data_IF_057609573626
#
_entry.id   IF_057609573626
#
_cell.length_a   1.000
_cell.length_b   1.000
_cell.length_c   1.000
_cell.angle_alpha   90.00
_cell.angle_beta   90.00
_cell.angle_gamma   90.00
#
_symmetry.space_group_name_H-M   'P 1'
#
loop_
_entity.id
_entity.type
_entity.pdbx_description
1 polymer ?
#
# COMPACT_ATOMS: atom_id res chain seq x y z
N UNK A 1 -21.89 -21.15 2.07
CA UNK A 1 -21.45 -20.25 1.43
C UNK A 1 -21.01 -19.09 1.19
N UNK A 2 -19.92 -19.02 0.83
CA UNK A 2 -19.46 -17.27 1.22
C UNK A 2 -19.39 -17.18 -0.08
N UNK A 3 -20.28 -15.99 0.00
CA UNK A 3 -19.84 -14.99 -1.68
C UNK A 3 -18.82 -14.47 -1.50
N UNK A 4 -18.19 -14.54 -2.10
CA UNK A 4 -16.91 -13.23 -2.29
C UNK A 4 -17.45 -12.39 -3.33
N UNK A 5 -18.36 -11.32 -3.11
CA UNK A 5 -18.08 -10.21 -3.78
C UNK A 5 -17.55 -9.17 -4.16
N UNK A 6 -16.48 -9.65 -5.04
CA UNK A 6 -15.03 -9.45 -5.69
C UNK A 6 -15.56 -7.89 -5.91
N UNK A 7 -15.20 -6.81 -5.08
CA UNK A 7 -15.53 -5.45 -4.92
C UNK A 7 -14.18 -4.70 -5.46
N UNK A 8 -14.08 -4.03 -6.88
CA UNK A 8 -12.75 -2.86 -6.92
C UNK A 8 -12.51 -2.21 -5.78
N UNK A 9 -10.84 -2.53 -5.52
CA UNK A 9 -10.34 -1.69 -4.64
C UNK A 9 -10.29 0.05 -5.01
N UNK A 10 -10.74 0.68 -3.83
CA UNK A 10 -10.90 1.78 -3.94
C UNK A 10 -9.67 2.85 -4.63
N UNK A 11 -10.15 3.80 -5.18
CA UNK A 11 -8.76 4.12 -6.51
C UNK A 11 -7.39 4.98 -5.24
N UNK A 12 -7.70 5.25 -4.17
CA UNK A 12 -6.64 5.63 -3.63
C UNK A 12 -6.15 4.63 -2.87
N UNK A 13 -6.13 3.30 -2.67
CA UNK A 13 -5.40 1.89 -2.34
C UNK A 13 -4.67 2.15 -3.67
N UNK A 14 -5.19 1.95 -4.91
CA UNK A 14 -4.11 1.50 -5.91
C UNK A 14 -2.99 2.84 -6.49
N UNK A 15 -3.72 3.95 -5.79
CA UNK A 15 -2.47 5.43 -5.87
C UNK A 15 -1.14 5.06 -5.02
N UNK A 16 -2.14 4.54 -3.81
CA UNK A 16 -1.24 3.89 -2.91
C UNK A 16 0.33 2.88 -3.52
N UNK A 17 -0.59 2.00 -3.87
CA UNK A 17 -0.08 0.63 -4.56
C UNK A 17 0.99 1.16 -5.87
N UNK A 18 0.66 2.23 -6.71
CA UNK A 18 1.55 2.20 -7.66
C UNK A 18 2.50 3.00 -7.18
N UNK A 19 2.32 4.31 -6.69
CA UNK A 19 3.40 4.80 -6.07
C UNK A 19 4.55 4.34 -5.04
N UNK A 20 3.80 3.13 -3.87
CA UNK A 20 4.66 2.46 -3.46
C UNK A 20 5.95 1.53 -3.66
N UNK A 21 4.70 0.98 -4.83
CA UNK A 21 5.77 0.26 -5.82
C UNK A 21 6.55 0.53 -6.84
N UNK A 22 6.69 2.00 -7.24
CA UNK A 22 7.48 2.50 -7.89
C UNK A 22 8.72 3.39 -7.32
N UNK A 23 8.33 3.22 -6.01
CA UNK A 23 9.79 3.76 -5.08
C UNK A 23 10.46 1.91 -4.62
N UNK A 24 9.93 0.94 -4.57
CA UNK A 24 10.44 -0.15 -3.96
C UNK A 24 11.15 -0.68 -4.74
N UNK A 25 10.78 -1.14 -6.56
CA UNK A 25 11.10 -1.43 -7.61
C UNK A 25 12.72 -0.83 -7.77
N UNK A 26 12.89 0.70 -8.21
CA UNK A 26 14.11 0.99 -8.35
C UNK A 26 15.07 0.61 -7.33
N UNK A 27 14.88 1.02 -5.61
CA UNK A 27 15.82 0.64 -4.98
C UNK A 27 16.58 -0.53 -4.79
N UNK A 28 15.23 -1.65 -4.88
CA UNK A 28 15.41 -2.83 -5.15
C UNK A 28 17.00 -3.55 -5.93
N UNK A 29 16.70 -2.58 -7.25
CA UNK A 29 16.79 -2.86 -8.35
C UNK A 29 18.38 -1.92 -8.44
N UNK A 30 18.63 -0.94 -7.80
CA UNK A 30 19.56 -0.20 -7.60
C UNK A 30 20.96 -0.99 -6.67
N UNK A 31 20.03 -1.69 -5.23
CA UNK A 31 20.66 -2.83 -4.58
C UNK A 31 21.54 -3.98 -5.38
N UNK A 32 20.45 -4.60 -6.02
CA UNK A 32 21.19 -5.50 -6.62
C UNK A 32 21.76 -5.19 -7.96
N UNK A 33 22.15 -4.28 -8.28
CA UNK A 33 23.10 -3.68 -9.57
C UNK A 33 24.69 -3.66 -9.06
N UNK A 34 24.54 -3.03 -7.58
CA UNK A 34 25.41 -2.23 -6.94
C UNK A 34 25.57 -0.89 -7.26
N UNK A 35 24.90 -0.22 -7.23
CA UNK A 35 25.19 0.98 -7.80
C UNK A 35 25.79 2.35 -7.28
N UNK A 36 26.85 2.97 -7.43
CA UNK A 36 27.21 3.51 -6.68
C UNK A 36 26.74 5.01 -6.61
N UNK A 37 25.46 5.40 -6.99
CA UNK A 37 24.68 6.72 -7.45
C UNK A 37 24.04 7.54 -6.08
N UNK A 38 23.93 6.31 -5.24
CA UNK A 38 22.72 6.79 -3.82
C UNK A 38 24.04 5.92 -2.23
N UNK A 39 24.09 6.80 -1.70
CA UNK A 39 24.61 5.87 -0.35
C UNK A 39 23.42 4.61 -0.09
N UNK A 40 23.63 3.61 0.87
CA UNK A 40 23.00 2.28 1.19
C UNK A 40 21.80 2.88 2.24
N UNK A 41 22.30 3.86 3.09
CA UNK A 41 21.17 4.65 3.93
C UNK A 41 20.06 4.85 3.23
N UNK A 42 20.07 5.63 2.96
CA UNK A 42 19.05 6.80 1.56
C UNK A 42 18.43 5.64 0.79
N UNK A 43 19.25 4.66 0.26
CA UNK A 43 18.48 3.68 -0.74
C UNK A 43 17.27 3.20 0.49
N UNK A 44 18.11 2.55 1.46
CA UNK A 44 16.92 2.05 2.71
C UNK A 44 15.80 2.79 2.79
N UNK A 45 15.91 4.13 2.91
CA UNK A 45 15.18 4.91 3.85
C UNK A 45 14.07 5.23 2.61
N UNK A 46 14.60 5.21 1.11
CA UNK A 46 13.52 5.17 -0.14
C UNK A 46 12.60 3.87 -0.03
N UNK A 47 13.35 3.00 0.34
CA UNK A 47 12.57 1.44 0.50
C UNK A 47 11.40 1.17 1.92
N UNK A 48 11.79 1.98 2.66
CA UNK A 48 11.07 1.43 3.87
C UNK A 48 9.82 2.69 3.37
N UNK A 49 10.21 3.95 3.09
CA UNK A 49 8.59 5.10 2.75
C UNK A 49 7.90 4.41 1.71
N UNK A 50 8.59 3.77 0.69
CA UNK A 50 7.52 3.05 -0.42
C UNK A 50 6.70 1.97 0.56
N UNK A 51 7.66 1.11 1.44
CA UNK A 51 6.69 -0.26 1.66
C UNK A 51 5.49 0.75 3.15
N UNK A 52 5.83 1.57 3.23
CA UNK A 52 4.97 2.74 4.49
C UNK A 52 3.78 2.84 3.27
N UNK A 53 4.11 3.53 2.20
CA UNK A 53 3.02 3.76 1.22
C UNK A 53 2.27 3.00 0.88
N UNK A 54 2.79 1.51 0.29
CA UNK A 54 2.03 0.17 0.20
C UNK A 54 1.16 -0.34 1.30
N UNK A 55 1.64 -0.45 2.97
CA UNK A 55 0.68 -0.66 3.92
C UNK A 55 -0.56 0.46 4.13
N UNK A 56 0.04 1.65 3.99
CA UNK A 56 -1.14 2.63 3.91
C UNK A 56 -2.59 2.25 3.03
N UNK A 57 -2.09 1.83 1.48
CA UNK A 57 -2.75 1.29 0.65
C UNK A 57 -3.58 0.06 0.94
N UNK A 58 -2.93 -0.66 1.44
CA UNK A 58 -4.04 -2.09 2.01
C UNK A 58 -4.73 -1.57 3.18
N UNK A 59 -4.23 -0.77 4.18
CA UNK A 59 -5.56 -0.23 5.33
C UNK A 59 -6.60 0.44 4.66
N UNK A 60 -6.29 0.96 3.89
CA UNK A 60 -7.29 1.92 2.86
C UNK A 60 -7.98 1.08 1.69
N UNK A 61 -7.74 0.14 1.49
CA UNK A 61 -8.30 -0.98 1.11
C UNK A 61 -9.43 -1.88 1.70
N UNK A 62 -8.77 -2.54 2.91
CA UNK A 62 -9.53 -2.71 3.57
C UNK A 62 -10.83 -1.72 4.19
N UNK A 63 -10.55 -0.59 4.86
CA UNK A 63 -11.01 0.18 5.88
C UNK A 63 -12.53 0.95 5.25
N UNK A 64 -12.02 1.34 3.58
CA UNK A 64 -13.07 2.78 3.17
C UNK A 64 -14.55 1.11 2.48
N UNK A 65 -14.30 0.40 2.11
CA UNK A 65 -15.24 -0.89 1.89
C UNK A 65 -15.99 -1.26 3.27
N UNK A 66 -15.23 -1.75 4.25
CA UNK A 66 -15.40 -1.94 5.90
C UNK A 66 -16.32 -0.88 6.22
N UNK A 67 -16.07 0.55 6.23
CA UNK A 67 -16.89 1.73 6.86
C UNK A 67 -18.44 1.59 6.72
N UNK A 68 -18.99 1.30 5.84
CA UNK A 68 -20.39 0.98 5.87
C UNK A 68 -21.23 0.22 7.17
N UNK A 69 -20.60 -0.81 6.90
CA UNK A 69 -20.76 -1.52 7.75
C UNK A 69 -20.53 -1.70 9.31
N UNK A 70 -19.05 -0.44 10.07
CA UNK A 70 -18.93 -0.11 10.74
C UNK A 70 -19.81 0.80 11.32
N UNK A 71 -20.43 1.45 10.53
CA UNK A 71 -21.62 2.73 10.86
C UNK A 71 -23.07 2.07 10.99
N UNK A 72 -22.93 1.16 10.47
CA UNK A 72 -24.58 0.66 10.53
C UNK A 72 -24.28 -0.53 11.66
N UNK A 73 -23.48 -1.21 12.21
CA UNK A 73 -23.36 -2.01 13.66
C UNK A 73 -23.76 -0.90 14.67
N UNK A 74 -23.25 0.57 14.63
CA UNK A 74 -23.26 1.40 15.61
C UNK A 74 -24.87 2.38 15.98
N UNK A 75 -25.19 2.07 15.17
CA UNK A 75 -27.13 2.53 14.62
C UNK A 75 -28.15 1.60 15.61
N UNK A 76 -27.81 0.42 15.28
CA UNK A 76 -28.57 -0.31 15.98
C UNK A 76 -28.11 -0.94 17.51
N UNK A 77 -27.14 -0.67 18.49
CA UNK A 77 -27.11 -0.95 19.09
C UNK A 77 -27.09 0.43 20.38
#
# INVERSE_FOLDING_TARGET
MIRFSIKKPPLIAIICYLVGFLLIIPTVLHQYLNLNVISPVLNQQVFIAGAVIVALGSLFNWLIPAWPTIFKNKRES
#
